data_IF_116601403497
#
_entry.id   IF_116601403497
#
_cell.length_a   1.000
_cell.length_b   1.000
_cell.length_c   1.000
_cell.angle_alpha   90.00
_cell.angle_beta   90.00
_cell.angle_gamma   90.00
#
_symmetry.space_group_name_H-M   'P 1'
#
loop_
_entity.id
_entity.type
_entity.pdbx_description
1 polymer ?
#
# COMPACT_ATOMS: atom_id res chain seq x y z
N UNK A 1 -46.62 5.73 23.87
CA UNK A 1 -45.61 5.84 22.58
C UNK A 1 -44.65 4.67 22.42
N UNK A 2 -44.63 3.43 21.52
CA UNK A 2 -43.53 2.80 21.64
C UNK A 2 -42.27 3.51 21.38
N UNK A 3 -41.25 3.73 22.19
CA UNK A 3 -39.94 4.24 21.55
C UNK A 3 -39.24 3.14 20.67
N UNK A 4 -39.21 4.24 18.74
CA UNK A 4 -38.33 3.75 18.30
C UNK A 4 -37.03 3.39 18.42
N UNK A 5 -36.52 2.20 18.70
CA UNK A 5 -34.92 1.64 18.92
C UNK A 5 -34.16 2.52 17.91
N UNK A 6 -33.05 3.41 18.85
CA UNK A 6 -32.16 3.91 18.32
C UNK A 6 -30.70 3.19 17.81
N UNK A 7 -30.63 3.10 17.00
CA UNK A 7 -29.34 2.65 16.39
C UNK A 7 -28.34 2.94 16.62
N UNK A 8 -27.35 2.57 17.54
CA UNK A 8 -26.15 3.38 17.95
C UNK A 8 -25.16 2.23 17.34
N UNK A 9 -24.44 3.30 16.44
CA UNK A 9 -23.09 2.42 15.90
C UNK A 9 -21.78 3.02 16.56
N UNK A 10 -20.97 2.20 16.76
CA UNK A 10 -19.62 1.96 18.03
C UNK A 10 -18.46 2.45 17.15
N UNK A 11 -18.27 3.76 16.87
CA UNK A 11 -16.55 3.44 15.82
C UNK A 11 -15.95 4.16 16.98
N UNK A 12 -14.53 3.47 16.42
CA UNK A 12 -13.59 3.99 16.96
C UNK A 12 -12.40 5.39 16.12
N UNK A 13 -12.71 6.58 16.31
CA UNK A 13 -11.53 7.29 15.59
C UNK A 13 -9.70 6.59 16.02
N UNK A 14 -9.45 6.80 14.93
CA UNK A 14 -7.79 6.56 15.49
C UNK A 14 -6.98 6.95 14.15
N UNK A 15 -6.05 7.53 14.87
CA UNK A 15 -4.65 8.57 13.74
C UNK A 15 -4.07 7.40 12.84
N UNK A 16 -4.37 7.51 11.73
CA UNK A 16 -3.61 6.53 10.38
C UNK A 16 -2.30 6.22 10.25
N UNK A 17 -1.32 7.51 11.31
CA UNK A 17 0.06 7.33 11.56
C UNK A 17 0.13 5.49 12.86
N UNK A 18 -0.65 4.92 12.83
CA UNK A 18 -0.73 3.32 13.46
C UNK A 18 -0.38 2.63 12.45
N UNK A 19 -1.21 2.99 10.97
CA UNK A 19 -0.49 2.11 9.90
C UNK A 19 0.64 2.39 9.30
N UNK A 20 1.25 1.18 9.06
CA UNK A 20 2.89 1.69 8.10
C UNK A 20 2.44 1.70 6.81
N UNK A 21 3.03 2.70 6.02
CA UNK A 21 3.12 3.14 5.19
C UNK A 21 2.98 1.96 3.97
N UNK A 22 3.50 1.03 3.94
CA UNK A 22 3.03 -0.21 2.94
C UNK A 22 1.89 -0.77 3.43
N UNK A 23 1.06 -1.07 5.01
CA UNK A 23 -0.52 -1.20 5.10
C UNK A 23 -1.60 0.21 4.43
N UNK A 24 -0.86 1.61 4.28
CA UNK A 24 -1.27 2.76 3.65
C UNK A 24 -1.53 2.26 2.09
N UNK A 25 -0.89 1.99 1.93
CA UNK A 25 -0.60 2.03 -0.12
C UNK A 25 -1.51 0.46 -0.02
N UNK A 26 -1.35 -0.73 0.37
CA UNK A 26 -2.45 -1.45 0.03
C UNK A 26 -3.93 -1.71 0.65
N UNK A 27 -4.27 -0.08 1.52
CA UNK A 27 -5.63 0.23 1.37
C UNK A 27 -5.74 1.18 0.11
N UNK A 28 -5.18 1.86 0.10
CA UNK A 28 -5.27 2.88 -1.37
C UNK A 28 -5.33 1.93 -2.25
N UNK A 29 -4.67 0.94 -2.50
CA UNK A 29 -4.84 -0.27 -4.03
C UNK A 29 -5.98 -0.96 -4.08
N UNK A 30 -6.60 -0.83 -2.59
CA UNK A 30 -7.34 -2.60 -2.77
C UNK A 30 -6.90 -3.53 -2.44
N UNK A 31 -5.62 -3.82 -1.91
CA UNK A 31 -5.12 -5.02 -1.93
C UNK A 31 -4.41 -5.72 -0.55
N UNK A 32 -5.25 -5.03 0.15
CA UNK A 32 -6.06 -6.15 1.33
C UNK A 32 -7.19 -6.99 1.59
N UNK A 33 -6.80 -8.26 1.52
CA UNK A 33 -7.69 -9.62 1.78
C UNK A 33 -8.25 -9.78 2.98
N UNK A 34 -9.09 -10.35 3.26
CA UNK A 34 -9.50 -10.69 4.80
C UNK A 34 -9.66 -9.55 5.71
N UNK A 35 -10.22 -8.25 4.99
CA UNK A 35 -10.72 -6.98 5.62
C UNK A 35 -11.62 -6.62 4.75
N UNK A 36 -12.69 -6.12 5.62
CA UNK A 36 -13.87 -5.31 5.09
C UNK A 36 -13.37 -3.59 5.22
N UNK A 37 -13.16 -2.57 4.30
CA UNK A 37 -12.73 -1.22 4.31
C UNK A 37 -13.40 -0.93 3.22
N UNK A 38 -13.35 0.70 3.60
CA UNK A 38 -14.22 1.99 2.82
C UNK A 38 -13.14 2.64 2.69
N UNK A 39 -12.61 3.26 1.30
CA UNK A 39 -12.03 4.83 1.77
C UNK A 39 -12.75 5.77 1.60
N UNK A 40 -12.27 6.84 2.77
CA UNK A 40 -12.81 8.02 3.11
C UNK A 40 -11.83 9.24 2.30
N UNK A 41 -12.31 8.99 1.43
CA UNK A 41 -11.19 10.16 0.43
C UNK A 41 -10.21 10.28 0.63
N UNK A 42 -8.99 11.68 0.51
CA UNK A 42 -7.72 11.49 1.12
C UNK A 42 -7.20 11.76 2.44
N UNK A 43 -8.46 11.27 3.73
CA UNK A 43 -8.38 11.59 4.97
C UNK A 43 -8.25 9.88 5.69
N UNK A 44 -8.92 9.17 5.05
CA UNK A 44 -8.30 7.83 5.32
C UNK A 44 -9.59 7.09 5.02
N UNK A 45 -9.43 5.77 6.08
CA UNK A 45 -10.80 4.52 5.87
C UNK A 45 -11.66 4.18 6.91
N UNK A 46 -12.75 3.96 6.77
CA UNK A 46 -13.14 2.75 7.00
C UNK A 46 -12.98 1.62 7.17
N UNK A 47 -12.49 0.53 8.43
CA UNK A 47 -12.68 -0.18 8.94
C UNK A 47 -13.38 -0.99 9.75
N UNK A 48 -14.07 -2.57 9.13
CA UNK A 48 -14.94 -2.77 9.86
C UNK A 48 -14.16 -3.87 10.73
N UNK A 49 -14.68 -3.95 12.08
CA UNK A 49 -14.52 -4.62 12.90
C UNK A 49 -15.21 -5.83 13.31
N UNK A 50 -14.61 -7.22 12.88
CA UNK A 50 -16.08 -8.18 13.32
C UNK A 50 -15.77 -8.10 14.62
N UNK A 51 -16.99 -8.97 14.65
CA UNK A 51 -17.39 -9.32 15.99
C UNK A 51 -17.07 -10.32 16.58
N UNK A 52 -16.22 -10.85 17.60
CA UNK A 52 -15.61 -11.92 18.53
C UNK A 52 -16.52 -13.19 18.44
N UNK A 53 -17.76 -12.60 19.04
CA UNK A 53 -19.07 -13.69 18.80
C UNK A 53 -19.31 -14.44 17.16
N UNK A 54 -18.97 -13.67 16.22
CA UNK A 54 -19.50 -14.37 15.31
C UNK A 54 -18.14 -15.46 14.79
N UNK A 55 -17.50 -15.53 15.48
CA UNK A 55 -16.42 -16.19 15.07
C UNK A 55 -15.59 -15.94 13.67
N UNK A 56 -15.89 -15.14 13.40
CA UNK A 56 -14.77 -14.38 12.38
C UNK A 56 -13.72 -13.84 12.60
N UNK A 57 -11.86 -14.55 12.15
CA UNK A 57 -11.06 -14.06 12.99
C UNK A 57 -10.44 -13.26 11.38
N UNK A 58 -9.68 -12.34 11.86
CA UNK A 58 -8.92 -11.69 10.66
C UNK A 58 -7.68 -12.67 10.40
N UNK A 59 -7.50 -12.47 9.12
CA UNK A 59 -6.69 -13.16 8.14
C UNK A 59 -5.43 -13.08 8.15
N UNK A 60 -4.66 -13.88 7.71
CA UNK A 60 -3.43 -14.11 8.48
C UNK A 60 -2.64 -13.51 7.26
N UNK A 61 -3.00 -13.17 6.27
CA UNK A 61 -2.81 -12.00 5.00
C UNK A 61 -3.24 -10.43 5.35
N UNK A 62 -3.58 -10.06 6.80
CA UNK A 62 -3.85 -9.10 7.11
C UNK A 62 -2.55 -8.74 7.94
N UNK A 63 -2.58 -7.30 7.63
CA UNK A 63 -1.00 -6.14 7.99
C UNK A 63 -1.22 -6.63 9.48
N UNK A 64 0.13 -6.37 10.46
CA UNK A 64 0.14 -6.66 11.70
C UNK A 64 -0.76 -5.63 12.44
N UNK A 65 -0.17 -4.59 11.92
CA UNK A 65 -0.16 -3.15 12.40
C UNK A 65 -1.86 -2.93 12.22
N UNK A 66 -2.36 -3.13 10.82
CA UNK A 66 -3.98 -3.08 11.10
C UNK A 66 -4.23 -4.11 11.88
N UNK A 67 -4.28 -5.36 11.62
CA UNK A 67 -4.68 -6.42 13.08
C UNK A 67 -4.45 -6.44 14.09
N UNK A 68 -3.68 -5.85 14.52
CA UNK A 68 -3.32 -4.77 15.76
C UNK A 68 -4.59 -4.06 16.00
N UNK A 69 -4.51 -2.96 15.61
CA UNK A 69 -6.02 -2.12 15.46
C UNK A 69 -6.93 -2.29 15.54
N UNK A 70 -7.32 -3.40 14.72
CA UNK A 70 -8.38 -4.77 14.59
C UNK A 70 -9.18 -5.30 16.10
N UNK A 71 -7.89 -5.88 16.28
CA UNK A 71 -7.98 -6.42 18.11
C UNK A 71 -8.45 -5.61 18.96
N UNK A 72 -7.60 -4.13 19.10
CA UNK A 72 -7.68 -3.56 19.54
C UNK A 72 -9.45 -2.73 20.13
N UNK A 73 -9.56 -2.40 18.82
CA UNK A 73 -11.05 -1.87 18.94
C UNK A 73 -11.99 -3.01 19.46
N UNK A 74 -11.87 -4.54 19.08
CA UNK A 74 -12.59 -5.31 19.45
C UNK A 74 -12.59 -5.28 21.16
N UNK A 75 -11.38 -4.89 21.73
CA UNK A 75 -11.53 -4.99 23.32
C UNK A 75 -12.43 -3.84 23.69
N UNK A 76 -12.76 -3.01 23.52
CA UNK A 76 -13.49 -1.57 23.07
C UNK A 76 -14.66 -2.10 22.83
N UNK A 77 -15.27 -3.35 22.07
CA UNK A 77 -16.63 -3.53 21.80
C UNK A 77 -16.44 -2.58 20.59
N UNK A 78 -16.17 -2.11 19.78
CA UNK A 78 -15.99 -1.17 18.43
C UNK A 78 -16.61 -2.21 17.34
N UNK A 79 -17.36 -1.21 16.29
CA UNK A 79 -17.54 -2.16 14.90
C UNK A 79 -16.96 -1.69 13.81
N UNK A 80 -16.34 -0.46 13.94
CA UNK A 80 -15.83 0.14 12.93
C UNK A 80 -14.33 1.07 13.60
N UNK A 81 -13.14 1.09 12.80
CA UNK A 81 -12.35 2.13 13.11
C UNK A 81 -12.84 3.13 11.93
N UNK A 82 -12.44 4.82 12.35
CA UNK A 82 -12.50 5.66 11.74
C UNK A 82 -10.81 5.82 11.27
N UNK A 83 -9.67 5.26 10.92
CA UNK A 83 -8.34 6.32 10.33
C UNK A 83 -8.77 7.44 9.54
N UNK A 84 -8.25 8.18 10.22
CA UNK A 84 -8.17 9.79 9.82
C UNK A 84 -6.63 9.89 9.70
N UNK A 85 -6.55 11.33 9.27
CA UNK A 85 -4.88 11.68 8.97
C UNK A 85 -4.37 12.41 10.22
N UNK A 86 -5.68 12.76 10.80
CA UNK A 86 -5.73 13.61 12.51
C UNK A 86 -6.80 13.16 13.68
N UNK A 87 -6.89 11.86 13.44
CA UNK A 87 -7.34 11.09 14.38
C UNK A 87 -6.35 11.14 15.90
N UNK A 88 -6.96 10.45 16.22
CA UNK A 88 -6.86 10.24 18.14
C UNK A 88 -5.20 9.11 18.01
N UNK A 89 -4.09 9.73 18.44
CA UNK A 89 -2.95 8.63 18.63
C UNK A 89 -3.15 7.88 19.74
N UNK A 90 -3.37 6.51 19.76
CA UNK A 90 -3.06 5.63 20.69
C UNK A 90 -2.07 5.35 21.24
N UNK A 91 -1.63 5.45 22.59
CA UNK A 91 -0.92 4.86 23.42
C UNK A 91 -0.41 3.78 23.34
N UNK A 92 -1.42 2.79 23.26
CA UNK A 92 -0.98 1.30 23.27
C UNK A 92 -1.07 0.77 21.99
N UNK A 93 -1.05 1.42 20.67
CA UNK A 93 -1.00 1.03 19.33
C UNK A 93 0.23 1.27 18.70
N UNK A 94 1.14 0.70 17.98
CA UNK A 94 2.08 0.96 17.02
C UNK A 94 2.08 2.25 16.71
N UNK A 95 2.75 2.67 16.45
CA UNK A 95 2.90 4.16 15.51
C UNK A 95 4.23 4.39 14.43
N UNK A 96 4.27 4.20 13.99
CA UNK A 96 4.50 4.91 12.00
C UNK A 96 4.94 6.36 12.29
N UNK A 97 6.57 6.37 11.58
CA UNK A 97 6.85 8.15 11.19
C UNK A 97 6.93 7.80 9.58
N UNK A 98 6.19 8.78 9.25
CA UNK A 98 6.43 9.28 7.56
C UNK A 98 7.45 9.55 6.82
N UNK A 99 8.36 9.43 8.29
CA UNK A 99 9.82 9.88 7.96
C UNK A 99 10.85 8.26 7.97
N UNK A 100 9.88 7.72 8.05
CA UNK A 100 10.16 6.28 7.43
C UNK A 100 9.50 5.28 6.61
N UNK A 101 9.24 5.92 5.49
CA UNK A 101 8.53 5.36 3.99
C UNK A 101 9.66 5.20 3.97
N UNK A 102 10.33 3.83 3.52
CA UNK A 102 11.42 3.49 2.44
C UNK A 102 10.91 4.18 1.06
N UNK A 103 11.36 5.46 1.14
CA UNK A 103 11.26 6.19 -0.36
C UNK A 103 12.10 5.25 -1.27
N UNK A 104 12.91 4.25 -0.86
CA UNK A 104 13.38 3.00 -2.09
C UNK A 104 13.10 1.66 -0.98
N UNK A 105 12.39 0.73 -2.12
CA UNK A 105 13.00 -0.08 -2.54
C UNK A 105 14.35 -0.06 -3.07
N UNK A 106 15.55 -0.49 -2.04
CA UNK A 106 17.00 0.02 -2.41
C UNK A 106 17.08 0.85 -3.96
N UNK A 107 18.02 2.24 -3.44
CA UNK A 107 17.73 3.21 -5.01
C UNK A 107 18.64 2.15 -5.84
N UNK A 108 19.30 1.16 -5.67
CA UNK A 108 19.46 -0.24 -6.30
C UNK A 108 18.65 -0.97 -6.99
N UNK A 109 17.24 -1.67 -6.28
CA UNK A 109 16.47 -2.22 -6.72
C UNK A 109 15.71 -1.29 -7.57
N UNK A 110 15.07 -0.26 -7.06
CA UNK A 110 14.69 1.00 -8.10
C UNK A 110 15.44 0.80 -9.76
N UNK A 111 16.78 1.22 -9.51
CA UNK A 111 17.43 1.59 -10.46
C UNK A 111 17.42 0.25 -11.74
N UNK A 112 17.66 -1.39 -10.95
CA UNK A 112 17.49 -2.44 -11.60
C UNK A 112 15.70 -2.63 -12.17
N UNK A 113 14.79 -2.23 -11.64
CA UNK A 113 13.24 -2.23 -12.09
C UNK A 113 13.16 -1.23 -13.07
N UNK A 114 13.88 0.41 -13.27
CA UNK A 114 14.32 1.09 -14.35
C UNK A 114 14.71 0.47 -15.37
N UNK A 115 15.47 -0.19 -15.32
CA UNK A 115 16.59 -1.10 -16.36
C UNK A 115 15.93 -2.31 -16.79
N UNK A 116 15.03 -2.96 -15.88
CA UNK A 116 13.96 -3.66 -16.42
C UNK A 116 12.68 -3.47 -17.53
N UNK A 117 12.39 -2.72 -17.32
CA UNK A 117 11.28 -1.72 -17.75
C UNK A 117 12.06 -1.32 -19.21
N UNK A 118 13.18 -0.45 -19.24
CA UNK A 118 13.58 -0.04 -20.01
C UNK A 118 13.96 -1.09 -21.38
N UNK A 119 14.54 -2.09 -20.82
CA UNK A 119 15.04 -3.17 -21.65
C UNK A 119 13.43 -3.99 -22.24
N UNK A 120 12.57 -4.14 -21.47
CA UNK A 120 11.13 -4.59 -21.88
C UNK A 120 10.86 -3.54 -22.97
N UNK A 121 10.71 -2.34 -22.67
CA UNK A 121 10.31 -1.17 -24.25
C UNK A 121 11.06 -1.53 -25.02
N UNK A 122 12.59 -1.48 -25.42
CA UNK A 122 13.63 -1.42 -26.13
C UNK A 122 13.28 -3.10 -27.08
N UNK A 123 13.03 -4.29 -26.37
CA UNK A 123 12.51 -5.52 -27.14
C UNK A 123 10.81 -4.77 -27.97
N UNK A 124 10.15 -4.64 -26.95
CA UNK A 124 8.77 -4.60 -27.55
C UNK A 124 8.30 -3.52 -28.74
N UNK A 125 9.16 -2.46 -28.67
CA UNK A 125 9.34 -1.35 -29.95
C UNK A 125 10.37 -1.68 -30.72
N UNK A 126 11.58 -2.46 -30.87
CA UNK A 126 12.52 -2.57 -31.34
C UNK A 126 13.38 -0.74 -31.28
N UNK A 127 13.29 -0.37 -30.19
CA UNK A 127 14.03 0.84 -30.37
C UNK A 127 14.97 0.58 -29.23
N UNK A 128 15.66 2.15 -28.54
CA UNK A 128 16.81 2.05 -27.98
C UNK A 128 15.38 3.04 -26.75
N UNK A 129 15.10 2.38 -25.19
CA UNK A 129 15.09 3.18 -24.22
C UNK A 129 15.73 3.32 -23.11
N UNK A 130 16.09 4.12 -22.25
CA UNK A 130 16.64 4.95 -21.22
C UNK A 130 15.91 4.93 -20.19
N UNK A 131 16.07 4.13 -19.03
CA UNK A 131 15.32 4.75 -17.77
C UNK A 131 16.15 4.65 -16.98
N UNK A 132 16.03 5.97 -16.06
CA UNK A 132 16.70 6.53 -14.82
C UNK A 132 15.58 6.66 -13.73
N UNK A 133 15.95 6.58 -11.90
CA UNK A 133 15.38 6.62 -11.40
C UNK A 133 15.29 8.47 -10.71
N UNK A 134 14.65 9.15 -10.66
CA UNK A 134 14.45 10.44 -10.47
C UNK A 134 14.71 10.75 -8.85
N UNK A 135 15.33 12.12 -7.91
CA UNK A 135 15.74 12.38 -6.62
C UNK A 135 14.46 11.95 -5.63
N UNK A 136 13.23 11.71 -6.50
CA UNK A 136 12.06 12.08 -5.81
C UNK A 136 11.10 10.25 -6.01
N UNK A 137 11.86 9.42 -6.69
CA UNK A 137 11.52 7.89 -6.53
C UNK A 137 11.01 7.09 -7.29
N UNK A 138 10.51 8.40 -8.52
CA UNK A 138 10.15 8.28 -10.24
C UNK A 138 11.08 7.34 -11.01
N UNK A 139 10.64 6.96 -11.62
CA UNK A 139 10.89 6.01 -12.75
C UNK A 139 10.64 7.02 -14.18
N UNK A 140 11.93 8.21 -14.66
CA UNK A 140 11.46 8.38 -16.03
C UNK A 140 12.49 7.72 -16.83
N UNK A 141 11.65 7.48 -18.14
CA UNK A 141 11.97 6.74 -19.14
C UNK A 141 11.70 7.48 -20.54
N UNK A 142 13.07 7.71 -21.43
CA UNK A 142 13.41 8.51 -22.83
C UNK A 142 13.66 7.54 -23.38
N UNK A 143 13.18 7.86 -25.09
CA UNK A 143 13.47 7.34 -26.07
C UNK A 143 14.80 8.00 -26.37
N UNK A 144 15.88 6.93 -27.12
CA UNK A 144 17.18 7.54 -27.25
C UNK A 144 17.45 8.81 -28.69
N UNK A 145 16.19 8.81 -29.61
CA UNK A 145 15.78 9.39 -30.31
C UNK A 145 15.68 11.06 -29.68
N UNK A 146 16.35 12.26 -30.27
CA UNK A 146 16.40 13.50 -29.40
C UNK A 146 15.24 14.25 -28.80
N UNK A 147 14.42 13.82 -29.59
CA UNK A 147 12.53 14.28 -29.30
C UNK A 147 11.72 12.84 -29.29
N UNK A 148 12.63 12.34 -28.20
CA UNK A 148 11.93 11.28 -27.60
C UNK A 148 10.27 11.02 -26.71
N UNK A 149 9.57 10.33 -26.72
CA UNK A 149 8.86 10.04 -25.58
C UNK A 149 9.15 10.15 -23.94
N UNK A 150 8.85 11.13 -23.14
CA UNK A 150 9.27 11.48 -21.86
C UNK A 150 7.84 10.58 -21.36
N UNK A 151 7.87 9.90 -20.08
CA UNK A 151 6.98 9.52 -19.34
C UNK A 151 7.90 9.09 -17.91
N UNK A 152 6.70 9.97 -17.09
CA UNK A 152 7.25 9.78 -15.53
C UNK A 152 6.30 8.88 -15.04
N UNK A 153 6.91 7.65 -14.52
CA UNK A 153 5.96 6.45 -13.94
C UNK A 153 6.79 6.55 -12.55
N UNK A 154 5.54 6.27 -11.58
CA UNK A 154 5.22 5.51 -10.23
C UNK A 154 6.37 4.29 -10.00
N UNK A 155 7.43 3.76 -9.21
CA UNK A 155 7.54 2.29 -8.84
C UNK A 155 6.85 1.30 -8.80
N UNK A 156 5.85 1.10 -8.72
CA UNK A 156 4.90 0.36 -8.23
C UNK A 156 4.06 0.43 -9.65
N UNK A 157 3.49 1.26 -10.36
CA UNK A 157 3.03 1.30 -11.80
C UNK A 157 4.26 0.03 -12.93
N UNK A 158 5.24 0.50 -12.74
CA UNK A 158 6.50 0.29 -13.44
C UNK A 158 7.22 -1.66 -13.01
N UNK A 159 6.38 -1.92 -11.68
CA UNK A 159 6.35 -2.76 -10.96
C UNK A 159 5.41 -3.72 -11.45
N UNK A 160 4.23 -3.35 -11.44
CA UNK A 160 3.64 -4.02 -12.18
C UNK A 160 3.43 -4.25 -13.56
N UNK A 161 4.02 -3.84 -14.65
CA UNK A 161 4.27 -4.22 -15.72
C UNK A 161 5.07 -4.84 -15.81
N UNK A 162 6.45 -4.82 -15.03
CA UNK A 162 7.82 -6.18 -15.06
C UNK A 162 6.90 -7.31 -14.93
N UNK A 163 6.46 -7.17 -13.40
CA UNK A 163 5.68 -8.57 -13.18
C UNK A 163 4.74 -9.33 -13.89
N UNK A 164 4.12 -8.52 -14.50
CA UNK A 164 3.21 -9.29 -15.15
C UNK A 164 3.47 -9.71 -16.29
N UNK A 165 4.73 -9.56 -17.32
CA UNK A 165 5.81 -9.76 -17.96
C UNK A 165 6.83 -10.09 -18.49
N UNK A 166 7.17 -11.02 -17.10
CA UNK A 166 8.57 -11.67 -16.82
C UNK A 166 8.51 -12.97 -16.43
N UNK A 167 8.99 -14.24 -17.26
CA UNK A 167 9.02 -15.18 -17.19
C UNK A 167 10.10 -15.24 -16.08
N UNK A 168 9.16 -16.56 -14.94
CA UNK A 168 9.64 -16.65 -13.65
C UNK A 168 10.81 -16.77 -13.53
N UNK A 169 11.94 -17.12 -14.22
CA UNK A 169 13.26 -17.48 -14.23
C UNK A 169 14.04 -15.91 -13.90
N UNK A 170 13.66 -14.87 -14.01
CA UNK A 170 14.19 -13.58 -13.54
C UNK A 170 14.01 -13.39 -12.13
N UNK A 171 12.47 -14.01 -11.78
CA UNK A 171 11.84 -13.33 -10.61
C UNK A 171 13.21 -13.67 -9.41
N UNK A 172 13.64 -14.84 -9.35
CA UNK A 172 14.56 -15.28 -8.28
C UNK A 172 15.64 -13.87 -7.78
N UNK A 173 16.35 -13.82 -9.16
CA UNK A 173 17.68 -12.59 -8.92
C UNK A 173 17.25 -11.12 -8.61
N UNK A 174 15.45 -11.01 -8.75
CA UNK A 174 15.02 -9.69 -8.11
C UNK A 174 14.73 -9.49 -6.40
N UNK A 175 14.15 -10.94 -5.92
CA UNK A 175 14.12 -11.04 -4.48
C UNK A 175 15.28 -11.53 -3.58
N UNK A 176 16.63 -12.15 -4.47
CA UNK A 176 17.94 -12.40 -3.73
C UNK A 176 18.85 -11.03 -3.38
N UNK A 177 17.89 -9.72 -4.10
CA UNK A 177 18.92 -8.80 -3.97
C UNK A 177 18.38 -7.85 -2.83
N UNK A 178 16.99 -8.29 -2.12
CA UNK A 178 16.16 -7.57 -1.42
C UNK A 178 16.46 -8.40 -0.01
N UNK A 179 16.57 -9.07 0.51
CA UNK A 179 17.20 -10.08 1.55
C UNK A 179 18.45 -9.34 2.29
#
# INVERSE_FOLDING_TARGET
MPTTPTVEFKMLDVSSAHLSPQTRQRLETFDVEGVLFYPKGPWGWFVNVPAREDGLVVGEEVPTDLKACIQFAQTLEKEWIMFDCDGTVIQDLPKFNDKEVPCCANHHALQQLAQAYARHLSVRHNRKFKATVTSNGKISVKDDLEDGMFALLSAEFVQTIVMQRLPVIEMDKLQAVAA
#
